data_IF_937422226813
#
_entry.id   IF_937422226813
#
_cell.length_a   1.000
_cell.length_b   1.000
_cell.length_c   1.000
_cell.angle_alpha   90.00
_cell.angle_beta   90.00
_cell.angle_gamma   90.00
#
_symmetry.space_group_name_H-M   'P 1'
#
loop_
_entity.id
_entity.type
_entity.pdbx_description
1 polymer ?
#
# COMPACT_ATOMS: atom_id res chain seq x y z
N UNK A 1 29.28 -7.70 -16.40
CA UNK A 1 28.34 -8.18 -16.55
C UNK A 1 28.01 -8.89 -17.72
N UNK A 2 27.92 -8.12 -19.30
CA UNK A 2 27.67 -8.70 -20.12
C UNK A 2 28.40 -10.28 -20.75
N UNK A 3 29.55 -10.09 -20.32
CA UNK A 3 30.63 -11.80 -20.44
C UNK A 3 29.95 -12.51 -19.61
N UNK A 4 29.56 -12.47 -18.61
CA UNK A 4 29.08 -13.51 -17.37
C UNK A 4 27.60 -13.92 -17.98
N UNK A 5 26.97 -13.10 -18.61
CA UNK A 5 25.27 -12.97 -19.02
C UNK A 5 25.24 -14.00 -19.90
N UNK A 6 26.40 -13.76 -20.52
CA UNK A 6 26.43 -15.01 -22.58
C UNK A 6 27.09 -16.06 -21.60
N UNK A 7 27.81 -16.35 -20.88
CA UNK A 7 28.68 -17.31 -19.74
C UNK A 7 27.24 -18.18 -19.47
N UNK A 8 26.54 -17.79 -18.73
CA UNK A 8 25.58 -18.33 -18.18
C UNK A 8 24.13 -18.52 -18.98
N UNK A 9 24.32 -18.16 -20.40
CA UNK A 9 23.19 -17.90 -20.94
C UNK A 9 22.26 -17.44 -20.07
N UNK A 10 21.66 -16.72 -19.44
CA UNK A 10 21.40 -15.11 -19.01
C UNK A 10 21.35 -13.87 -19.59
N UNK A 11 20.53 -13.07 -19.64
CA UNK A 11 20.17 -12.02 -19.60
C UNK A 11 21.18 -10.98 -18.77
N UNK A 12 21.81 -9.44 -19.26
CA UNK A 12 22.43 -8.88 -18.16
C UNK A 12 21.89 -8.58 -17.12
N UNK A 13 20.74 -8.40 -17.16
CA UNK A 13 19.95 -7.98 -16.31
C UNK A 13 19.35 -8.25 -14.97
N UNK A 14 18.81 -9.98 -15.14
CA UNK A 14 19.30 -11.30 -14.45
C UNK A 14 20.52 -11.46 -13.57
N UNK A 15 21.98 -11.09 -14.20
CA UNK A 15 23.02 -11.14 -13.29
C UNK A 15 23.13 -10.00 -12.73
N UNK A 16 22.87 -8.67 -13.06
CA UNK A 16 22.52 -7.76 -11.85
C UNK A 16 21.91 -8.18 -11.01
N UNK A 17 20.71 -8.82 -11.30
CA UNK A 17 20.03 -8.95 -10.30
C UNK A 17 20.62 -9.72 -9.11
N UNK A 18 20.83 -11.00 -9.94
CA UNK A 18 21.54 -11.74 -8.87
C UNK A 18 22.71 -11.34 -8.31
N UNK A 19 23.27 -10.51 -8.81
CA UNK A 19 24.92 -9.47 -7.81
C UNK A 19 24.33 -9.27 -6.74
N UNK A 20 23.32 -7.81 -6.64
CA UNK A 20 22.85 -7.42 -6.15
C UNK A 20 21.75 -8.20 -4.62
N UNK A 21 21.32 -9.12 -5.07
CA UNK A 21 20.51 -10.22 -4.25
C UNK A 21 21.59 -10.98 -3.06
N UNK A 22 22.82 -11.41 -3.84
CA UNK A 22 23.35 -12.37 -3.01
C UNK A 22 24.67 -11.37 -2.24
N UNK A 23 24.59 -9.70 -2.43
CA UNK A 23 24.97 -8.73 -1.24
C UNK A 23 24.49 -8.81 -0.43
N UNK A 24 22.68 -8.94 -0.45
CA UNK A 24 21.99 -8.64 0.08
C UNK A 24 21.26 -7.73 -0.02
N UNK A 25 21.43 -6.66 -0.94
CA UNK A 25 20.80 -5.68 -1.63
C UNK A 25 19.49 -5.91 -2.33
N UNK A 26 18.57 -4.75 -2.09
CA UNK A 26 16.90 -4.97 -2.75
C UNK A 26 17.61 -4.62 -4.41
N UNK A 27 16.86 -5.52 -5.42
CA UNK A 27 17.02 -5.11 -6.72
C UNK A 27 16.00 -4.41 -7.76
N UNK A 28 16.03 -3.24 -7.98
CA UNK A 28 15.20 -2.69 -8.76
C UNK A 28 15.25 -2.80 -10.16
N UNK A 29 13.86 -3.70 -10.86
CA UNK A 29 14.57 -3.36 -12.26
C UNK A 29 13.01 -3.30 -13.51
N UNK A 30 13.35 -2.55 -13.35
CA UNK A 30 12.38 -1.62 -14.75
C UNK A 30 12.48 -2.38 -16.07
N UNK A 31 11.73 -3.57 -16.33
CA UNK A 31 11.72 -4.35 -17.16
C UNK A 31 10.26 -4.82 -17.70
N UNK A 32 9.93 -4.65 -18.90
CA UNK A 32 9.01 -5.30 -19.91
C UNK A 32 8.43 -6.78 -19.51
N UNK A 33 9.81 -7.33 -19.35
CA UNK A 33 9.60 -8.93 -19.03
C UNK A 33 9.87 -9.34 -18.00
N UNK A 34 8.98 -8.84 -16.40
CA UNK A 34 8.30 -9.10 -15.44
C UNK A 34 8.45 -10.57 -15.24
N UNK A 35 8.50 -11.45 -15.67
CA UNK A 35 7.66 -12.61 -15.45
C UNK A 35 9.28 -13.19 -15.38
N UNK A 36 10.39 -13.49 -16.18
CA UNK A 36 11.59 -13.85 -16.53
C UNK A 36 12.23 -13.24 -15.19
N UNK A 37 12.18 -12.02 -14.87
CA UNK A 37 13.11 -11.50 -13.60
C UNK A 37 12.84 -11.83 -12.67
N UNK A 38 11.22 -12.40 -11.92
CA UNK A 38 10.32 -13.13 -11.19
C UNK A 38 10.85 -14.20 -10.99
N UNK A 39 11.05 -15.18 -12.27
CA UNK A 39 11.85 -16.49 -12.15
C UNK A 39 13.25 -16.59 -11.23
N UNK A 40 14.27 -15.60 -11.47
CA UNK A 40 15.34 -15.19 -11.46
C UNK A 40 15.09 -14.68 -9.76
N UNK A 41 14.06 -14.47 -9.30
CA UNK A 41 13.88 -13.71 -7.77
C UNK A 41 13.31 -14.82 -7.01
N UNK A 42 12.92 -15.64 -7.60
CA UNK A 42 11.95 -17.54 -6.63
C UNK A 42 13.25 -18.05 -7.16
N UNK A 43 14.08 -18.23 -7.70
CA UNK A 43 15.00 -18.84 -7.89
C UNK A 43 16.40 -18.65 -7.11
N UNK A 44 16.45 -17.68 -5.91
CA UNK A 44 17.73 -17.02 -5.54
C UNK A 44 18.17 -17.84 -4.96
N UNK A 45 17.65 -19.47 -3.91
CA UNK A 45 18.59 -20.08 -3.43
C UNK A 45 18.98 -21.16 -4.16
N UNK A 46 19.01 -21.88 -5.14
CA UNK A 46 19.68 -22.92 -5.06
C UNK A 46 20.43 -23.23 -6.72
N UNK A 47 19.92 -22.58 -8.29
CA UNK A 47 20.81 -23.63 -9.61
C UNK A 47 22.00 -22.62 -10.15
N UNK A 48 22.15 -21.37 -9.58
CA UNK A 48 23.00 -20.46 -10.24
C UNK A 48 23.32 -19.10 -9.59
N UNK A 49 23.71 -19.20 -7.94
CA UNK A 49 24.74 -18.38 -7.71
C UNK A 49 25.95 -17.91 -8.26
N UNK A 50 26.27 -16.51 -8.59
CA UNK A 50 27.40 -16.26 -8.95
C UNK A 50 29.02 -16.54 -7.96
N UNK A 51 29.47 -17.07 -8.47
CA UNK A 51 31.00 -17.56 -7.11
C UNK A 51 31.50 -16.75 -6.85
N UNK A 52 32.42 -16.72 -5.84
CA UNK A 52 32.93 -15.39 -5.64
C UNK A 52 33.78 -14.98 -6.44
N UNK A 53 34.42 -15.67 -7.36
CA UNK A 53 35.18 -15.09 -8.30
C UNK A 53 34.31 -14.12 -9.26
N UNK A 54 32.92 -14.59 -9.68
CA UNK A 54 32.17 -13.68 -10.64
C UNK A 54 31.58 -12.02 -9.67
N UNK A 55 31.70 -12.47 -8.23
CA UNK A 55 31.00 -11.72 -7.11
C UNK A 55 32.26 -10.72 -7.01
N UNK A 56 33.56 -10.73 -7.19
CA UNK A 56 34.85 -9.86 -7.23
C UNK A 56 35.21 -9.50 -8.32
N UNK A 57 34.51 -9.48 -9.40
CA UNK A 57 34.58 -8.95 -10.48
C UNK A 57 33.71 -8.48 -10.68
N UNK A 58 32.31 -8.54 -10.32
CA UNK A 58 31.13 -7.17 -10.33
C UNK A 58 31.33 -6.46 -9.59
N UNK A 59 32.08 -6.52 -8.19
CA UNK A 59 32.49 -5.25 -7.61
C UNK A 59 33.22 -4.39 -7.64
N UNK A 60 34.33 -5.31 -8.60
CA UNK A 60 35.34 -3.81 -9.98
C UNK A 60 34.42 -2.96 -10.40
N UNK A 61 33.41 -3.87 -11.05
CA UNK A 61 31.86 -3.08 -12.11
C UNK A 61 31.08 -2.15 -11.17
N UNK A 62 30.66 -2.14 -10.34
CA UNK A 62 30.28 -1.58 -8.71
C UNK A 62 31.20 -0.17 -8.29
N UNK A 63 32.62 -0.32 -8.81
CA UNK A 63 33.54 1.03 -8.42
C UNK A 63 33.30 1.67 -10.08
N UNK A 64 32.97 0.62 -11.04
CA UNK A 64 32.94 1.35 -12.26
C UNK A 64 31.87 2.13 -13.09
N UNK A 65 31.05 1.24 -11.87
CA UNK A 65 29.57 1.78 -12.44
C UNK A 65 29.27 3.48 -11.82
N UNK A 66 29.69 3.08 -9.98
CA UNK A 66 29.67 4.35 -9.26
C UNK A 66 30.82 5.20 -10.18
N UNK A 67 31.42 4.99 -10.88
CA UNK A 67 32.07 5.96 -11.70
C UNK A 67 32.23 6.49 -13.22
N UNK A 68 30.94 6.27 -13.84
CA UNK A 68 31.04 5.38 -15.28
C UNK A 68 29.95 5.77 -15.42
N UNK A 69 28.43 5.50 -14.58
CA UNK A 69 27.07 5.36 -14.71
C UNK A 69 27.01 7.58 -14.04
N UNK A 70 27.82 8.00 -14.96
CA UNK A 70 27.00 9.33 -15.00
C UNK A 70 26.79 8.76 -16.49
N UNK A 71 25.57 8.57 -16.64
CA UNK A 71 24.16 8.59 -17.30
C UNK A 71 24.28 10.18 -17.08
N UNK A 72 23.58 11.01 -18.47
CA UNK A 72 22.90 12.18 -18.30
C UNK A 72 21.88 12.29 -17.84
N UNK A 73 21.81 11.44 -16.21
CA UNK A 73 20.47 11.75 -15.56
C UNK A 73 20.65 13.17 -14.55
N UNK A 74 20.17 13.75 -14.17
CA UNK A 74 20.50 15.29 -13.45
C UNK A 74 21.01 14.66 -12.22
N UNK A 75 22.19 15.26 -11.42
CA UNK A 75 22.49 15.00 -10.11
C UNK A 75 20.88 14.61 -9.01
N UNK A 76 19.64 15.30 -9.60
CA UNK A 76 18.95 15.10 -8.54
C UNK A 76 17.93 13.68 -9.00
N UNK A 77 18.35 12.89 -10.04
CA UNK A 77 18.23 12.14 -10.02
C UNK A 77 18.83 10.50 -9.20
N UNK A 78 19.76 10.65 -9.10
CA UNK A 78 20.60 10.03 -8.15
C UNK A 78 20.48 10.54 -6.36
N UNK A 79 19.77 11.83 -6.19
CA UNK A 79 19.47 12.09 -4.60
C UNK A 79 18.58 11.19 -4.41
N UNK A 80 17.71 10.74 -4.99
CA UNK A 80 16.22 10.26 -4.94
C UNK A 80 16.69 8.56 -5.04
N UNK A 81 17.41 8.17 -5.37
CA UNK A 81 18.02 6.41 -5.62
C UNK A 81 18.87 5.80 -5.26
N UNK A 82 19.01 6.60 -3.83
CA UNK A 82 20.32 5.59 -2.97
C UNK A 82 18.97 4.37 -2.69
N UNK A 83 19.58 3.11 -3.32
CA UNK A 83 18.94 1.71 -3.38
C UNK A 83 18.86 1.97 -1.57
N UNK A 84 17.32 1.65 -1.42
CA UNK A 84 17.19 0.87 -0.20
C UNK A 84 18.56 0.28 0.89
N UNK A 85 19.08 1.34 1.99
CA UNK A 85 20.15 0.30 2.89
C UNK A 85 19.32 -0.78 3.64
N UNK A 86 19.52 -1.60 3.53
CA UNK A 86 19.29 -2.31 4.13
C UNK A 86 20.04 -2.66 5.81
N UNK A 87 20.94 -1.65 5.99
CA UNK A 87 21.18 -1.20 7.17
C UNK A 87 20.35 0.00 8.02
N UNK A 88 19.39 0.32 7.49
CA UNK A 88 18.40 0.84 7.76
C UNK A 88 17.32 0.06 8.78
N UNK A 89 17.35 -1.22 8.33
CA UNK A 89 16.10 -1.69 8.64
C UNK A 89 16.91 -2.38 10.40
N UNK A 90 18.09 -1.90 10.22
CA UNK A 90 18.81 -2.59 11.65
C UNK A 90 18.42 -1.27 12.64
N UNK A 91 18.57 -0.25 12.43
CA UNK A 91 18.07 1.25 12.73
C UNK A 91 16.90 0.86 13.09
N UNK A 92 15.56 0.62 12.26
CA UNK A 92 14.22 0.75 12.65
C UNK A 92 13.97 -0.45 13.98
N UNK A 93 14.95 -1.76 14.12
CA UNK A 93 14.37 -2.26 15.15
C UNK A 93 15.08 -1.50 16.65
N UNK A 94 15.17 -1.34 16.73
CA UNK A 94 16.12 -0.13 18.07
C UNK A 94 14.92 0.47 18.34
N UNK A 95 13.73 0.95 17.52
CA UNK A 95 12.90 2.05 17.86
C UNK A 95 11.63 1.42 19.31
N UNK A 96 11.44 2.23 20.32
CA UNK A 96 10.73 1.85 21.31
C UNK A 96 9.11 1.42 21.03
N UNK A 97 8.70 0.05 21.41
CA UNK A 97 7.32 -0.05 21.32
C UNK A 97 6.34 1.41 21.42
N UNK A 98 4.99 1.60 20.86
CA UNK A 98 4.80 2.42 21.34
C UNK A 98 4.00 2.15 22.30
N UNK A 99 3.17 2.96 23.31
CA UNK A 99 2.26 2.71 24.58
C UNK A 99 1.33 2.46 23.87
N UNK A 100 0.63 1.59 23.23
CA UNK A 100 -0.53 1.18 22.71
C UNK A 100 -0.99 -0.17 23.56
N UNK A 101 -2.46 -0.43 23.62
CA UNK A 101 -2.89 -1.46 24.47
C UNK A 101 -3.88 -1.84 23.00
N UNK A 102 -3.53 -3.50 22.61
CA UNK A 102 -4.13 -4.31 21.98
C UNK A 102 -6.06 -4.04 22.68
N UNK A 103 -6.57 -4.45 23.65
CA UNK A 103 -7.51 -4.26 24.36
C UNK A 103 -8.10 -3.33 24.30
N UNK A 104 -7.41 -1.58 24.64
CA UNK A 104 -8.38 -0.89 24.72
C UNK A 104 -8.05 -0.19 22.97
N UNK A 105 -7.23 -0.21 21.76
CA UNK A 105 -7.23 -0.91 20.69
C UNK A 105 -8.94 -1.35 19.97
N UNK A 106 -8.77 -2.49 20.71
CA UNK A 106 -10.28 -3.64 20.06
C UNK A 106 -11.72 -3.07 20.80
N UNK A 107 -11.31 -2.87 21.71
CA UNK A 107 -13.03 -1.80 22.43
C UNK A 107 -13.28 -0.77 21.80
N UNK A 108 -12.22 -0.07 21.23
CA UNK A 108 -12.26 1.45 20.63
C UNK A 108 -13.45 0.99 19.35
N UNK A 109 -12.67 0.05 18.44
CA UNK A 109 -12.75 -0.54 17.62
C UNK A 109 -14.27 -0.95 17.30
N UNK A 110 -14.79 -1.95 18.25
CA UNK A 110 -15.62 -3.02 18.15
C UNK A 110 -17.01 -1.64 18.51
N UNK A 111 -16.84 -0.78 19.66
CA UNK A 111 -17.57 0.43 19.76
C UNK A 111 -17.95 0.55 18.47
N UNK A 112 -16.84 1.61 17.95
CA UNK A 112 -16.93 2.56 16.89
C UNK A 112 -17.22 2.30 15.53
N UNK A 113 -16.11 1.13 15.11
CA UNK A 113 -16.25 0.76 13.97
C UNK A 113 -14.52 1.06 13.31
N UNK A 114 -14.20 2.37 13.96
CA UNK A 114 -12.86 2.71 13.72
C UNK A 114 -11.95 3.10 15.30
N UNK A 115 -10.98 2.91 15.18
CA UNK A 115 -9.77 3.36 16.13
C UNK A 115 -8.67 4.00 15.59
N UNK A 116 -8.33 5.07 15.92
CA UNK A 116 -7.22 5.84 15.98
C UNK A 116 -5.94 5.49 17.28
N UNK A 117 -4.88 5.34 16.57
CA UNK A 117 -3.41 4.99 17.33
C UNK A 117 -2.90 5.98 17.08
N UNK A 118 -2.42 7.51 18.12
CA UNK A 118 -1.26 8.23 17.97
C UNK A 118 -0.08 7.67 18.20
N UNK A 119 1.00 8.42 17.12
CA UNK A 119 2.11 7.88 17.24
C UNK A 119 2.48 6.51 16.63
N UNK A 120 1.72 5.67 16.38
CA UNK A 120 1.74 3.89 16.44
C UNK A 120 2.57 3.79 15.58
N UNK A 121 3.24 4.47 14.43
CA UNK A 121 4.19 3.76 13.73
C UNK A 121 5.78 4.76 14.12
N UNK A 122 6.68 3.79 14.12
CA UNK A 122 7.73 3.89 14.20
C UNK A 122 8.22 5.79 13.11
N UNK A 123 8.99 6.56 13.39
CA UNK A 123 9.62 8.12 12.92
C UNK A 123 10.01 7.20 11.51
N UNK A 124 10.99 6.76 11.61
CA UNK A 124 11.32 6.38 10.34
C UNK A 124 11.04 5.05 9.40
N UNK A 125 9.94 4.64 9.92
CA UNK A 125 9.10 3.63 8.85
C UNK A 125 7.97 4.70 7.97
N UNK A 126 8.31 5.87 8.99
CA UNK A 126 6.56 6.83 8.14
C UNK A 126 8.14 7.88 7.39
N UNK A 127 9.27 8.07 7.32
CA UNK A 127 10.10 8.60 6.73
C UNK A 127 10.92 7.69 5.26
N UNK A 128 10.75 6.01 5.55
CA UNK A 128 10.84 5.92 4.48
C UNK A 128 9.69 5.63 3.77
N UNK A 129 9.04 4.91 4.08
CA UNK A 129 7.37 5.78 3.10
C UNK A 129 7.37 6.91 2.21
N UNK A 130 7.60 8.20 3.54
CA UNK A 130 7.77 9.35 2.61
C UNK A 130 8.65 9.71 1.50
N UNK A 131 9.69 8.59 1.02
CA UNK A 131 10.67 8.71 -0.08
C UNK A 131 9.67 8.18 -0.92
N UNK A 132 8.68 7.15 -1.26
CA UNK A 132 7.80 7.14 -1.66
C UNK A 132 7.12 8.26 -2.51
N UNK A 133 7.31 9.61 -2.07
CA UNK A 133 6.25 9.97 -2.23
C UNK A 133 6.68 10.96 -3.70
N UNK A 134 8.00 11.65 -3.26
CA UNK A 134 8.94 12.20 -4.10
C UNK A 134 9.02 11.52 -5.04
N UNK A 135 9.42 10.23 -5.43
CA UNK A 135 9.53 9.16 -6.20
C UNK A 135 8.12 9.64 -7.30
N UNK A 136 7.58 8.86 -6.62
CA UNK A 136 6.12 9.09 -7.32
C UNK A 136 6.14 9.97 -8.01
N UNK A 137 5.87 11.50 -7.54
CA UNK A 137 5.87 12.87 -7.94
C UNK A 137 6.83 13.06 -9.06
N UNK A 138 8.38 12.96 -8.70
CA UNK A 138 9.12 13.03 -10.43
C UNK A 138 8.78 12.08 -11.57
N UNK A 139 8.35 10.89 -10.58
CA UNK A 139 8.14 10.09 -12.09
C UNK A 139 6.82 10.59 -13.06
N UNK A 140 5.82 11.25 -12.80
CA UNK A 140 4.35 11.88 -12.51
C UNK A 140 4.80 13.45 -13.20
N UNK A 141 5.95 13.80 -13.49
CA UNK A 141 6.65 15.48 -14.04
C UNK A 141 6.27 16.30 -13.02
N UNK A 142 6.44 16.01 -11.62
CA UNK A 142 5.98 17.19 -10.42
C UNK A 142 7.41 17.41 -9.89
N UNK A 143 7.48 18.52 -9.03
CA UNK A 143 8.61 18.21 -8.38
C UNK A 143 8.51 18.44 -7.23
N UNK A 144 7.72 18.83 -6.12
CA UNK A 144 7.21 18.71 -4.75
C UNK A 144 6.49 17.94 -4.25
N UNK A 145 6.53 16.92 -3.42
CA UNK A 145 5.48 16.36 -3.19
C UNK A 145 4.39 17.01 -2.16
N UNK A 146 5.26 18.15 -1.53
CA UNK A 146 3.78 18.54 -0.60
C UNK A 146 3.75 20.04 -1.10
N UNK A 147 4.00 20.55 -1.76
CA UNK A 147 3.55 21.68 -2.84
C UNK A 147 2.56 21.33 -3.58
N UNK A 148 1.28 21.46 -3.35
CA UNK A 148 0.57 21.88 -4.39
C UNK A 148 -0.06 22.37 -5.77
N UNK A 149 0.76 23.41 -5.71
CA UNK A 149 1.21 23.70 -7.29
C UNK A 149 2.03 23.31 -8.24
N UNK A 150 2.71 22.35 -7.40
CA UNK A 150 3.84 21.90 -8.36
C UNK A 150 3.51 20.25 -8.40
N UNK A 151 2.21 20.01 -7.53
CA UNK A 151 1.38 18.33 -7.88
C UNK A 151 1.16 18.11 -9.28
N UNK A 152 1.81 16.94 -9.46
CA UNK A 152 1.51 16.79 -11.12
C UNK A 152 0.24 16.46 -11.50
N UNK A 153 -0.27 17.24 -12.49
CA UNK A 153 -1.99 16.78 -12.87
C UNK A 153 -2.39 15.47 -13.47
N UNK A 154 -1.67 14.87 -13.81
CA UNK A 154 -1.83 13.43 -14.00
C UNK A 154 -2.38 12.83 -12.41
N UNK A 155 -1.64 12.54 -11.10
CA UNK A 155 -2.18 12.45 -9.81
C UNK A 155 -3.04 12.93 -9.38
N UNK A 156 -3.73 14.13 -10.45
CA UNK A 156 -5.23 14.79 -10.11
C UNK A 156 -6.20 13.79 -10.37
N UNK A 157 -5.96 13.52 -11.81
CA UNK A 157 -7.08 12.82 -12.25
C UNK A 157 -6.82 11.18 -12.07
N UNK A 158 -5.48 10.71 -11.63
CA UNK A 158 -6.12 9.39 -11.22
C UNK A 158 -4.82 9.55 -9.85
N UNK A 159 -5.66 9.93 -8.81
CA UNK A 159 -5.03 10.28 -7.43
C UNK A 159 -4.52 8.71 -6.97
N UNK A 160 -5.01 7.81 -7.25
CA UNK A 160 -4.74 6.02 -6.79
C UNK A 160 -3.84 5.78 -7.12
N UNK A 161 -2.90 5.82 -6.76
CA UNK A 161 -1.30 4.87 -7.23
C UNK A 161 -1.40 3.55 -6.34
N UNK A 162 -1.90 2.32 -7.25
CA UNK A 162 -2.05 1.24 -6.51
C UNK A 162 -1.34 0.29 -6.76
N UNK A 163 -1.24 -0.58 -6.17
CA UNK A 163 0.52 -1.41 -5.73
C UNK A 163 1.28 -2.10 -6.97
N UNK A 164 0.29 -2.44 -8.24
CA UNK A 164 0.56 -2.73 -9.23
C UNK A 164 1.27 -2.11 -10.36
N UNK A 165 1.40 -0.29 -9.46
CA UNK A 165 1.77 0.54 -10.37
C UNK A 165 2.76 1.30 -9.65
N UNK A 166 3.54 0.49 -8.40
CA UNK A 166 4.54 0.62 -7.92
C UNK A 166 5.97 -0.12 -8.12
N UNK A 167 7.18 0.49 -8.38
CA UNK A 167 8.09 -0.97 -8.66
C UNK A 167 8.62 -1.46 -7.05
N UNK A 168 9.49 -1.98 -7.24
CA UNK A 168 10.64 -2.60 -6.29
C UNK A 168 10.87 -1.50 -5.44
N UNK A 169 11.40 -0.53 -5.83
CA UNK A 169 12.17 0.80 -5.06
C UNK A 169 11.47 1.28 -4.03
N UNK A 170 9.20 1.10 -4.49
CA UNK A 170 8.65 1.80 -3.85
C UNK A 170 7.79 1.10 -2.69
N UNK A 171 7.87 -0.22 -3.13
CA UNK A 171 7.99 -1.53 -2.22
C UNK A 171 9.14 -1.61 -1.05
N UNK A 172 10.01 -1.65 -1.62
CA UNK A 172 11.44 -1.85 -0.19
C UNK A 172 11.24 -0.43 0.43
N UNK A 173 10.76 1.25 -0.16
CA UNK A 173 10.48 2.00 0.87
C UNK A 173 9.22 1.53 1.83
N UNK A 174 8.27 0.91 1.23
CA UNK A 174 6.60 0.26 1.80
C UNK A 174 6.86 -0.75 3.06
N UNK A 175 8.09 -1.42 2.94
CA UNK A 175 8.45 -2.55 4.08
C UNK A 175 7.97 -2.28 5.21
N UNK A 176 9.09 -0.77 5.94
CA UNK A 176 9.15 -1.21 7.27
C UNK A 176 7.58 -0.89 7.82
N UNK A 177 6.75 0.86 7.35
CA UNK A 177 5.24 0.45 7.59
C UNK A 177 4.53 -0.56 7.19
N UNK A 178 4.92 -1.61 6.24
CA UNK A 178 3.10 -2.80 6.37
C UNK A 178 4.30 -3.34 7.58
N UNK A 179 5.37 -3.93 7.78
CA UNK A 179 5.54 -5.07 8.74
C UNK A 179 5.15 -4.06 9.89
N UNK A 180 5.24 -2.96 10.85
CA UNK A 180 4.94 -2.32 12.12
C UNK A 180 3.25 -2.55 11.78
N UNK A 181 2.42 -2.23 11.13
CA UNK A 181 1.06 -2.69 11.18
C UNK A 181 0.46 -4.58 11.29
N UNK A 182 0.86 -5.00 10.88
CA UNK A 182 0.96 -6.46 11.00
C UNK A 182 0.48 -7.28 12.44
N UNK A 183 1.08 -6.43 13.63
CA UNK A 183 0.74 -6.23 14.84
C UNK A 183 -0.91 -6.09 15.56
N UNK A 184 -1.02 -4.80 15.07
CA UNK A 184 -2.35 -4.40 15.10
C UNK A 184 -3.61 -5.09 14.27
N UNK A 185 -2.68 -5.11 12.95
CA UNK A 185 -4.19 -5.48 12.30
C UNK A 185 -4.27 -6.91 13.05
N UNK A 186 -3.72 -7.94 13.13
CA UNK A 186 -3.69 -9.39 13.74
C UNK A 186 -4.51 -8.99 15.36
N UNK A 187 -4.26 -8.11 15.96
CA UNK A 187 -5.18 -7.83 17.11
C UNK A 187 -6.25 -7.20 17.10
N UNK A 188 -6.73 -6.46 15.99
CA UNK A 188 -8.17 -6.12 16.14
C UNK A 188 -8.87 -7.40 15.02
N UNK A 189 -8.58 -7.91 14.15
CA UNK A 189 -9.23 -9.15 13.50
C UNK A 189 -9.23 -10.42 14.72
N UNK A 190 -8.51 -10.55 15.96
CA UNK A 190 -8.36 -11.75 16.67
C UNK A 190 -8.04 -12.78 15.93
N UNK A 191 -6.71 -12.78 15.09
CA UNK A 191 -6.17 -13.67 14.09
C UNK A 191 -5.00 -13.61 14.17
N UNK A 192 -4.15 -14.69 14.04
CA UNK A 192 -2.54 -15.10 14.46
C UNK A 192 -1.87 -14.64 13.06
N UNK A 193 -2.77 -14.55 12.16
CA UNK A 193 -1.97 -14.37 10.40
C UNK A 193 -3.16 -13.75 9.71
N UNK A 194 -2.50 -12.92 9.11
CA UNK A 194 -2.68 -11.79 8.06
C UNK A 194 -2.21 -11.35 6.41
N UNK A 195 -3.13 -10.98 6.01
CA UNK A 195 -2.51 -10.85 4.43
C UNK A 195 -3.24 -9.15 4.29
N UNK A 196 -2.10 -8.60 2.82
CA UNK A 196 -3.00 -7.28 2.62
C UNK A 196 -3.94 -7.81 1.08
N UNK A 197 -4.96 -7.18 1.18
CA UNK A 197 -5.57 -8.00 -0.60
C UNK A 197 -5.66 -6.79 -0.88
N UNK A 198 -5.31 -5.49 -0.78
CA UNK A 198 -5.06 -4.06 -1.94
C UNK A 198 -4.01 -3.63 -0.54
N UNK A 199 -3.39 -2.52 -1.48
CA UNK A 199 -2.29 -1.41 -1.01
C UNK A 199 -2.44 -0.18 -2.18
N UNK A 200 -2.62 1.12 -1.99
CA UNK A 200 -2.76 2.04 -2.34
C UNK A 200 -1.71 3.42 -1.86
N UNK A 201 -1.16 3.99 -2.36
CA UNK A 201 -0.49 5.13 -2.13
C UNK A 201 -1.38 6.35 -3.06
N UNK A 202 -1.81 7.15 -1.90
CA UNK A 202 -3.05 8.52 -2.23
C UNK A 202 -2.38 10.13 -2.02
N UNK A 203 -2.51 10.69 -2.81
CA UNK A 203 -2.39 12.47 -3.33
C UNK A 203 -3.44 12.74 -3.55
N UNK A 204 -3.52 13.96 -2.68
CA UNK A 204 -4.63 15.13 -2.78
C UNK A 204 -4.43 16.34 -2.40
N UNK A 205 -4.35 16.80 -3.54
CA UNK A 205 -3.30 18.25 -3.65
C UNK A 205 -5.01 18.97 -3.75
N UNK A 206 -5.03 20.32 -3.85
CA UNK A 206 -5.87 21.34 -3.12
C UNK A 206 -6.53 21.44 -4.94
N UNK A 207 -8.05 21.94 -4.87
CA UNK A 207 -8.54 22.22 -6.35
C UNK A 207 -8.60 20.62 -6.78
N UNK A 208 -7.94 19.41 -6.89
CA UNK A 208 -8.40 18.09 -7.66
C UNK A 208 -9.45 17.37 -6.99
N UNK A 209 -10.46 17.51 -7.64
CA UNK A 209 -12.01 17.10 -7.00
C UNK A 209 -12.17 15.41 -7.16
N UNK A 210 -11.30 15.43 -8.25
CA UNK A 210 -11.73 13.91 -9.09
C UNK A 210 -10.91 12.78 -7.70
N UNK A 211 -10.39 13.40 -6.76
CA UNK A 211 -9.89 12.71 -5.47
C UNK A 211 -10.05 12.87 -4.73
N UNK A 212 -11.34 13.60 -4.32
CA UNK A 212 -12.39 13.34 -3.35
C UNK A 212 -13.53 12.16 -3.15
N UNK A 213 -12.83 11.42 -2.98
CA UNK A 213 -13.86 9.72 -2.39
C UNK A 213 -14.85 10.62 -1.70
N UNK A 214 -16.27 10.54 -1.97
CA UNK A 214 -17.72 11.00 -1.31
C UNK A 214 -17.45 10.04 -0.10
N UNK A 215 -18.78 10.34 0.49
CA UNK A 215 -18.97 9.33 2.20
C UNK A 215 -19.20 8.03 1.47
N UNK A 216 -18.63 6.77 1.78
CA UNK A 216 -18.71 5.31 1.68
C UNK A 216 -18.56 4.04 2.71
N UNK A 217 -19.10 3.52 2.04
CA UNK A 217 -18.69 1.86 3.28
C UNK A 217 -17.48 1.29 1.92
N UNK A 218 -16.28 0.56 2.58
CA UNK A 218 -15.74 -0.11 1.38
C UNK A 218 -15.87 -1.36 1.05
N UNK A 219 -16.63 -2.03 1.93
CA UNK A 219 -17.66 -3.39 1.25
C UNK A 219 -18.20 -2.92 -0.02
N UNK A 220 -18.75 -1.62 -0.50
CA UNK A 220 -19.22 -1.27 -1.25
C UNK A 220 -19.08 -1.36 -2.31
N UNK A 221 -17.09 -1.86 -2.77
CA UNK A 221 -16.67 -2.27 -3.67
C UNK A 221 -16.81 -3.68 -3.92
N UNK A 222 -17.10 -4.40 -3.18
CA UNK A 222 -16.94 -5.61 -3.26
C UNK A 222 -18.43 -5.91 -3.51
N UNK A 223 -19.54 -4.71 -4.18
CA UNK A 223 -20.87 -5.29 -4.49
C UNK A 223 -20.56 -6.16 -5.86
N UNK A 224 -19.11 -5.86 -6.58
CA UNK A 224 -19.44 -7.11 -7.50
C UNK A 224 -19.74 -8.47 -7.20
N UNK A 225 -19.62 -8.96 -6.30
CA UNK A 225 -20.05 -10.41 -5.70
C UNK A 225 -21.55 -10.49 -5.73
N UNK A 226 -22.42 -9.31 -5.70
CA UNK A 226 -23.92 -9.21 -5.86
C UNK A 226 -24.11 -9.37 -7.41
N UNK A 227 -23.21 -8.84 -8.03
CA UNK A 227 -23.40 -8.83 -9.48
C UNK A 227 -23.46 -10.49 -9.86
N UNK A 228 -22.10 -10.75 -9.55
CA UNK A 228 -21.99 -12.42 -9.97
C UNK A 228 -23.00 -13.70 -9.43
N UNK A 229 -23.97 -12.79 -8.22
CA UNK A 229 -25.12 -13.75 -7.36
C UNK A 229 -26.27 -13.11 -8.13
N UNK A 230 -26.19 -12.19 -8.72
CA UNK A 230 -27.48 -11.60 -9.79
C UNK A 230 -28.33 -11.03 -8.46
N UNK A 231 -28.06 -10.99 -7.03
CA UNK A 231 -29.20 -10.26 -5.86
C UNK A 231 -28.15 -9.97 -4.58
N UNK A 232 -28.64 -9.12 -3.98
CA UNK A 232 -27.97 -8.33 -2.90
C UNK A 232 -28.09 -9.37 -1.60
N UNK A 233 -29.21 -10.15 -1.59
CA UNK A 233 -29.56 -10.82 -0.50
C UNK A 233 -28.63 -12.17 -0.47
N UNK A 234 -28.63 -12.68 -1.87
CA UNK A 234 -27.73 -13.73 -1.96
C UNK A 234 -26.35 -13.54 -1.97
N UNK A 235 -25.88 -12.22 -2.07
CA UNK A 235 -24.17 -11.92 -1.48
C UNK A 235 -24.03 -11.13 -0.12
N UNK A 236 -24.92 -10.99 0.44
CA UNK A 236 -24.88 -10.17 2.10
C UNK A 236 -24.22 -10.70 2.90
N UNK A 237 -24.66 -12.88 2.57
CA UNK A 237 -23.76 -13.56 3.66
C UNK A 237 -22.20 -13.12 3.80
N UNK A 238 -21.77 -13.71 2.09
CA UNK A 238 -20.76 -12.90 2.14
C UNK A 238 -20.04 -12.19 2.01
N UNK A 239 -20.82 -10.73 1.70
CA UNK A 239 -20.10 -9.58 2.65
C UNK A 239 -19.54 -9.26 3.95
N UNK A 240 -21.00 -9.34 4.51
CA UNK A 240 -20.60 -9.49 5.90
C UNK A 240 -19.81 -10.32 6.23
N UNK A 241 -19.57 -11.85 6.02
CA UNK A 241 -18.50 -12.62 6.32
C UNK A 241 -16.84 -11.89 5.81
N UNK A 242 -16.55 -11.71 4.72
CA UNK A 242 -16.10 -10.33 4.31
C UNK A 242 -15.60 -9.50 5.43
N UNK A 243 -16.58 -8.54 5.34
CA UNK A 243 -15.92 -7.42 6.29
C UNK A 243 -15.55 -7.64 8.39
N UNK A 244 -16.40 -8.74 8.35
CA UNK A 244 -15.87 -9.16 9.51
C UNK A 244 -14.77 -9.53 9.76
N UNK A 245 -13.99 -10.40 8.49
CA UNK A 245 -12.32 -10.81 8.55
C UNK A 245 -11.80 -10.26 7.77
N UNK A 246 -11.77 -8.55 7.29
CA UNK A 246 -11.29 -7.37 6.69
C UNK A 246 -11.08 -5.64 7.55
N UNK A 247 -10.41 -5.00 7.23
CA UNK A 247 -9.93 -4.27 7.51
C UNK A 247 -9.62 -2.89 6.81
N UNK A 248 -9.54 -1.87 6.97
CA UNK A 248 -8.83 -1.16 6.00
C UNK A 248 -8.23 -0.45 6.67
N UNK A 249 -6.77 -0.29 7.23
CA UNK A 249 -5.68 0.53 7.70
C UNK A 249 -5.46 1.95 6.74
N UNK A 250 -5.73 2.78 7.14
CA UNK A 250 -5.27 4.25 6.85
C UNK A 250 -4.31 4.80 7.56
N UNK A 251 -2.69 5.17 6.78
CA UNK A 251 -1.27 5.72 7.42
C UNK A 251 -1.48 6.95 6.73
N UNK A 252 -2.01 8.18 7.39
CA UNK A 252 -1.45 9.44 7.25
C UNK A 252 0.27 9.96 6.72
N UNK A 253 1.03 10.37 5.61
CA UNK A 253 2.19 10.35 5.56
C UNK A 253 2.41 11.58 5.47
N UNK A 254 1.11 12.51 5.59
CA UNK A 254 1.57 13.74 6.35
C UNK A 254 0.41 14.70 7.31
N UNK A 255 0.48 15.29 7.55
CA UNK A 255 -0.32 16.28 8.31
C UNK A 255 -1.98 16.57 8.00
N UNK A 256 -2.89 15.85 8.74
CA UNK A 256 -4.63 15.69 8.44
C UNK A 256 -5.43 16.34 8.82
N UNK A 257 -5.29 17.92 8.84
CA UNK A 257 -6.40 18.52 9.54
C UNK A 257 -7.61 18.73 8.53
N UNK A 258 -8.44 19.71 9.54
CA UNK A 258 -9.81 19.64 9.17
C UNK A 258 -9.50 20.35 7.74
N UNK A 259 -8.59 21.23 6.99
CA UNK A 259 -8.62 22.24 5.91
C UNK A 259 -7.43 21.08 5.14
N UNK A 260 -7.11 20.13 5.80
CA UNK A 260 -5.85 19.11 4.91
C UNK A 260 -6.61 18.07 4.42
N UNK A 261 -7.71 18.38 4.42
CA UNK A 261 -8.51 16.82 3.92
C UNK A 261 -8.75 15.20 5.07
N UNK A 262 -8.78 15.82 6.24
CA UNK A 262 -8.91 14.92 7.61
C UNK A 262 -10.20 14.25 7.49
N UNK A 263 -9.71 12.83 7.53
CA UNK A 263 -10.60 12.04 7.97
C UNK A 263 -12.08 12.64 8.63
N UNK A 264 -13.25 11.96 7.92
CA UNK A 264 -14.47 12.07 9.23
C UNK A 264 -15.43 10.83 8.38
N UNK A 265 -15.53 10.29 10.21
CA UNK A 265 -16.00 8.51 10.74
C UNK A 265 -17.81 8.63 11.00
N UNK A 266 -18.40 8.05 10.67
CA UNK A 266 -19.81 8.28 11.60
C UNK A 266 -19.43 6.61 12.61
N UNK A 267 -19.25 7.10 13.63
CA UNK A 267 -19.03 6.32 14.84
C UNK A 267 -20.27 5.45 15.00
N UNK A 268 -19.91 3.59 15.25
CA UNK A 268 -20.83 2.86 15.40
C UNK A 268 -21.74 2.71 13.99
N UNK A 269 -21.62 3.08 12.87
CA UNK A 269 -22.36 2.67 11.49
C UNK A 269 -21.92 0.94 11.17
N UNK A 270 -20.43 0.87 11.43
CA UNK A 270 -20.20 -0.49 11.04
C UNK A 270 -21.34 -1.98 11.61
N UNK A 271 -21.39 -1.56 12.24
CA UNK A 271 -22.92 -2.42 13.21
C UNK A 271 -24.47 -2.87 12.02
N UNK A 272 -24.14 -1.76 10.93
CA UNK A 272 -25.24 -1.30 10.42
C UNK A 272 -24.59 -2.31 8.70
N UNK A 273 -25.98 -2.67 8.08
CA UNK A 273 -25.55 -2.99 6.55
C UNK A 273 -25.23 -2.41 5.94
N UNK A 274 -24.83 -2.95 4.50
CA UNK A 274 -24.24 -1.97 3.65
C UNK A 274 -25.89 -1.20 2.71
N UNK A 275 -25.25 0.06 3.24
CA UNK A 275 -26.19 0.82 3.17
C UNK A 275 -26.48 1.94 1.35
N UNK A 276 -27.98 1.09 0.77
CA UNK A 276 -28.15 1.20 -0.40
C UNK A 276 -27.34 2.97 -1.11
N UNK A 277 -27.70 3.52 -0.57
CA UNK A 277 -26.69 5.04 -0.62
C UNK A 277 -25.53 4.81 -1.39
N UNK A 278 -25.04 3.89 -0.76
CA UNK A 278 -22.90 3.99 -0.61
C UNK A 278 -22.96 2.76 -2.25
N UNK A 279 -24.22 1.95 -2.22
CA UNK A 279 -24.18 1.51 -3.75
C UNK A 279 -23.31 2.08 -4.67
N UNK A 280 -22.69 1.61 -5.59
CA UNK A 280 -22.35 1.90 -7.03
C UNK A 280 -23.53 2.09 -8.28
N UNK A 281 -23.05 3.06 -8.62
CA UNK A 281 -24.61 3.71 -9.83
C UNK A 281 -24.90 2.59 -10.01
N UNK A 282 -24.60 1.59 -10.74
CA UNK A 282 -25.31 0.39 -11.45
C UNK A 282 -25.98 -0.41 -10.87
N UNK A 283 -26.16 -0.21 -9.35
CA UNK A 283 -26.48 -1.24 -8.19
C UNK A 283 -27.62 -0.26 -7.87
N UNK A 284 -28.02 1.34 -7.74
CA UNK A 284 -28.88 1.85 -7.33
C UNK A 284 -30.17 2.07 -8.50
N UNK A 285 -31.27 1.95 -7.74
CA UNK A 285 -32.76 1.80 -8.30
C UNK A 285 -32.57 3.54 -9.69
N UNK A 286 -33.63 3.15 -10.72
CA UNK A 286 -33.84 4.15 -11.24
C UNK A 286 -34.11 5.77 -10.54
N UNK A 287 -33.84 6.27 -10.27
CA UNK A 287 -34.28 7.54 -9.86
C UNK A 287 -33.64 8.11 -8.80
N UNK A 288 -32.70 7.07 -7.83
CA UNK A 288 -32.09 7.13 -6.56
C UNK A 288 -30.48 8.48 -6.78
N UNK A 289 -30.72 9.71 -6.48
CA UNK A 289 -29.30 10.65 -6.52
C UNK A 289 -28.40 10.26 -5.60
N UNK A 290 -27.18 9.95 -6.27
CA UNK A 290 -25.80 9.81 -5.00
C UNK A 290 -25.53 10.77 -4.00
N UNK A 291 -25.29 10.52 -3.07
CA UNK A 291 -24.93 11.30 -1.84
C UNK A 291 -23.52 11.87 -2.73
N UNK A 292 -23.67 13.04 -3.30
CA UNK A 292 -22.19 13.52 -4.00
C UNK A 292 -21.65 15.01 -2.74
N UNK A 293 -22.76 14.77 -1.96
CA UNK A 293 -22.65 16.05 -0.49
C UNK A 293 -22.20 15.02 1.17
N UNK A 294 -21.15 15.31 1.39
CA UNK A 294 -20.59 15.53 2.30
C UNK A 294 -21.07 16.46 3.26
N UNK A 295 -22.49 15.68 4.58
CA UNK A 295 -23.36 15.44 5.52
C UNK A 295 -22.29 15.50 6.84
N UNK A 296 -22.12 16.87 7.12
CA UNK A 296 -21.12 17.14 8.22
C UNK A 296 -22.53 17.11 9.70
N UNK A 297 -23.62 17.32 9.08
CA UNK A 297 -24.79 16.74 9.88
C UNK A 297 -25.07 15.57 10.27
N UNK A 298 -24.46 14.43 9.87
CA UNK A 298 -24.90 13.14 10.13
C UNK A 298 -24.04 13.18 11.98
N UNK A 299 -25.53 13.00 12.82
CA UNK A 299 -25.28 13.29 14.22
C UNK A 299 -24.02 12.19 14.90
N UNK A 300 -23.36 11.63 14.12
CA UNK A 300 -22.45 10.39 14.65
C UNK A 300 -20.75 10.83 13.66
N UNK A 301 -21.14 11.85 12.83
CA UNK A 301 -19.71 11.81 12.01
C UNK A 301 -18.70 12.85 12.99
N UNK A 302 -17.97 12.11 13.39
CA UNK A 302 -16.65 12.78 14.05
C UNK A 302 -15.50 12.70 12.85
N UNK A 303 -15.09 14.14 12.96
CA UNK A 303 -13.63 14.52 12.52
C UNK A 303 -12.62 13.91 13.46
N UNK A 304 -11.39 13.39 12.83
CA UNK A 304 -10.37 12.95 13.10
C UNK A 304 -8.80 13.66 12.34
N UNK A 305 -8.48 14.42 13.03
CA UNK A 305 -7.19 15.09 12.74
C UNK A 305 -6.17 14.12 13.25
N UNK A 306 -4.86 13.84 12.40
CA UNK A 306 -4.03 13.16 12.01
C UNK A 306 -3.15 13.59 11.58
N UNK A 307 -1.59 13.36 12.08
CA UNK A 307 -0.40 13.41 11.81
C UNK A 307 0.52 12.85 11.77
N UNK A 308 1.85 12.54 10.87
CA UNK A 308 2.59 11.18 10.41
C UNK A 308 2.83 10.38 11.91
N UNK A 309 3.03 9.50 11.74
CA UNK A 309 3.04 8.01 12.59
C UNK A 309 1.86 7.61 13.46
N UNK A 310 0.49 8.51 13.24
CA UNK A 310 -1.25 7.95 13.48
C UNK A 310 -1.59 7.03 12.99
N UNK A 311 -2.17 5.72 13.53
CA UNK A 311 -2.60 5.35 12.14
C UNK A 311 -4.52 5.33 12.79
N UNK A 312 -5.03 5.46 11.24
CA UNK A 312 -6.70 4.91 11.31
C UNK A 312 -6.70 3.49 10.87
N UNK A 313 -7.88 2.59 11.90
CA UNK A 313 -8.16 1.43 11.49
C UNK A 313 -9.41 1.06 11.57
N UNK A 314 -10.54 1.17 10.43
CA UNK A 314 -11.96 0.82 10.55
C UNK A 314 -12.58 -0.53 9.61
N UNK A 315 -13.56 -0.48 10.05
CA UNK A 315 -14.33 -1.58 9.65
C UNK A 315 -14.65 -1.36 8.14
N UNK A 316 -15.05 -1.79 7.22
CA UNK A 316 -15.58 -2.07 5.84
C UNK A 316 -17.19 -1.89 6.06
N UNK A 317 -17.79 -1.77 6.86
CA UNK A 317 -18.99 -1.31 7.08
C UNK A 317 -19.01 0.30 7.66
N UNK A 318 -18.03 1.00 8.29
CA UNK A 318 -17.86 2.14 9.00
C UNK A 318 -18.17 3.18 7.75
N UNK A 319 -19.10 3.81 7.87
CA UNK A 319 -19.20 5.06 7.20
C UNK A 319 -18.45 6.15 6.83
N UNK A 320 -17.47 6.28 6.19
CA UNK A 320 -16.23 7.26 6.09
C UNK A 320 -16.20 8.26 5.06
N UNK A 321 -15.24 9.43 4.94
CA UNK A 321 -14.78 10.16 3.79
C UNK A 321 -13.91 10.95 4.07
N UNK A 322 -13.32 11.30 3.20
CA UNK A 322 -12.51 12.70 3.90
C UNK A 322 -12.86 13.82 3.76
N UNK A 323 -12.37 14.99 4.67
CA UNK A 323 -13.06 16.58 3.71
C UNK A 323 -12.32 17.21 2.58
N UNK A 324 -12.73 18.04 1.94
CA UNK A 324 -11.94 18.53 0.92
C UNK A 324 -10.54 18.83 1.24
N UNK A 325 -9.61 18.77 0.75
CA UNK A 325 -8.06 19.42 1.41
C UNK A 325 -8.69 20.85 0.69
N UNK A 326 -8.12 22.02 1.63
CA UNK A 326 -8.54 23.25 0.80
C UNK A 326 -7.29 24.06 1.36
N UNK A 327 -6.15 23.39 2.01
CA UNK A 327 -4.90 24.18 2.06
C UNK A 327 -3.62 24.01 1.13
N UNK A 328 -3.11 24.76 1.07
CA UNK A 328 -2.05 25.09 0.36
C UNK A 328 -0.86 23.83 0.15
N UNK A 329 -1.13 22.75 1.08
CA UNK A 329 0.16 21.30 1.18
C UNK A 329 -0.81 20.26 0.34
N UNK A 330 -0.04 18.95 -0.29
CA UNK A 330 -0.85 17.76 -0.63
C UNK A 330 -1.13 16.68 0.21
N UNK A 331 -1.89 16.14 0.44
CA UNK A 331 -2.42 15.68 1.99
C UNK A 331 -2.02 14.12 1.17
N UNK A 332 -1.13 13.46 1.83
CA UNK A 332 -0.94 11.75 1.44
C UNK A 332 -0.88 10.95 2.43
N UNK A 333 -1.42 10.20 2.16
CA UNK A 333 -1.29 8.74 2.90
C UNK A 333 -1.55 7.49 2.12
N UNK A 334 -1.26 6.12 2.47
CA UNK A 334 -1.20 4.85 2.22
C UNK A 334 -2.50 4.02 2.94
N UNK A 335 -3.26 3.55 2.01
CA UNK A 335 -4.49 2.96 2.60
C UNK A 335 -4.01 0.96 2.31
N UNK A 336 -4.06 0.71 3.13
CA UNK A 336 -3.70 -1.24 3.49
C UNK A 336 -5.54 -1.65 3.50
N UNK A 337 -5.87 -2.38 2.46
CA UNK A 337 -6.74 -3.60 3.31
C UNK A 337 -6.00 -4.95 3.29
N UNK A 338 -6.30 -5.22 4.79
CA UNK A 338 -6.14 -6.52 5.53
C UNK A 338 -6.79 -7.73 5.61
N UNK A 339 -6.30 -8.12 6.02
CA UNK A 339 -7.64 -10.10 5.63
C UNK A 339 -6.78 -10.90 6.51
N UNK A 340 -7.88 -11.77 7.49
CA UNK A 340 -7.30 -12.93 8.11
C UNK A 340 -6.89 -13.73 7.09
N UNK A 341 -5.95 -14.51 6.83
CA UNK A 341 -5.36 -15.33 6.00
C UNK A 341 -6.30 -17.18 6.06
N UNK A 342 -6.76 -17.16 7.08
CA UNK A 342 -7.46 -18.31 7.61
C UNK A 342 -8.52 -18.39 6.28
N UNK A 343 -9.25 -17.35 6.68
CA UNK A 343 -10.78 -16.87 5.42
C UNK A 343 -10.52 -17.41 4.82
N UNK A 344 -10.79 -18.58 3.78
CA UNK A 344 -11.38 -18.53 2.63
C UNK A 344 -12.92 -18.96 2.44
N UNK A 345 -13.13 -17.85 1.87
CA UNK A 345 -14.51 -18.00 1.55
C UNK A 345 -14.94 -19.39 0.34
N UNK A 346 -15.46 -20.81 0.76
CA UNK A 346 -15.39 -21.54 -0.14
C UNK A 346 -16.70 -21.08 -1.13
N UNK A 347 -17.22 -20.07 -1.28
CA UNK A 347 -17.61 -19.73 -2.40
C UNK A 347 -17.41 -18.62 -2.92
N UNK A 348 -15.94 -18.15 -2.80
CA UNK A 348 -15.19 -17.24 -4.06
C UNK A 348 -14.51 -18.01 -4.98
N UNK A 349 -14.92 -18.33 -5.91
CA UNK A 349 -13.99 -18.77 -7.13
C UNK A 349 -12.79 -17.94 -7.42
N UNK A 350 -11.36 -18.67 -7.38
CA UNK A 350 -10.54 -18.11 -7.56
C UNK A 350 -9.89 -16.26 -6.47
N UNK A 351 -9.87 -17.08 -5.17
CA UNK A 351 -9.59 -15.71 -4.33
C UNK A 351 -8.20 -14.87 -4.99
N UNK A 352 -8.88 -13.53 -5.12
CA UNK A 352 -7.42 -12.45 -5.45
C UNK A 352 -6.43 -12.96 -4.41
N UNK A 353 -5.02 -12.77 -4.94
CA UNK A 353 -3.97 -13.37 -3.98
C UNK A 353 -4.09 -12.27 -2.85
N UNK A 354 -3.77 -12.65 -1.62
CA UNK A 354 -3.51 -12.19 -0.38
C UNK A 354 -1.99 -12.22 0.08
N UNK A 355 -1.54 -11.23 -0.02
CA UNK A 355 0.06 -11.10 0.34
C UNK A 355 0.45 -11.15 1.52
N UNK A 356 1.25 -11.94 1.98
CA UNK A 356 1.18 -12.39 4.05
C UNK A 356 2.35 -10.90 4.03
N UNK A 357 1.42 -10.46 5.38
CA UNK A 357 2.27 -9.00 5.85
C UNK A 357 3.68 -9.78 6.40
N UNK A 358 4.89 -9.10 6.80
CA UNK A 358 6.22 -9.66 7.03
C UNK A 358 6.21 -9.81 8.56
N UNK A 359 6.75 -10.85 9.29
CA UNK A 359 6.49 -10.96 10.56
C UNK A 359 8.11 -9.97 11.25
N UNK A 360 9.19 -9.79 10.36
CA UNK A 360 9.75 -9.02 11.30
C UNK A 360 10.82 -8.22 9.98
N UNK A 361 11.56 -7.33 10.40
CA UNK A 361 12.03 -6.30 9.58
C UNK A 361 13.47 -7.00 8.74
N UNK A 362 13.63 -8.58 8.07
CA UNK A 362 14.94 -9.11 8.05
C UNK A 362 14.77 -9.21 6.29
N UNK A 363 16.21 -9.10 5.99
CA UNK A 363 16.07 -8.81 4.24
C UNK A 363 15.71 -10.06 3.68
N UNK A 364 15.48 -11.74 4.41
CA UNK A 364 14.69 -12.16 4.22
C UNK A 364 13.05 -12.25 4.07
N UNK A 365 12.22 -11.60 4.84
CA UNK A 365 11.09 -10.76 5.18
C UNK A 365 10.80 -10.26 4.38
N UNK A 366 11.73 -9.01 3.69
CA UNK A 366 11.79 -8.33 2.97
C UNK A 366 11.69 -8.87 1.30
N UNK A 367 12.37 -9.74 1.18
CA UNK A 367 12.25 -10.32 -0.50
C UNK A 367 11.15 -11.41 -0.57
N UNK A 368 10.57 -11.99 0.58
CA UNK A 368 9.55 -12.76 0.58
C UNK A 368 7.93 -11.25 0.29
N UNK A 369 8.27 -10.10 1.07
CA UNK A 369 7.35 -8.95 0.74
C UNK A 369 6.95 -8.78 -0.29
N UNK A 370 8.25 -8.56 -1.14
CA UNK A 370 8.28 -8.14 -2.14
C UNK A 370 7.78 -8.72 -3.42
N UNK A 371 8.50 -10.15 -3.04
CA UNK A 371 7.23 -11.30 -4.37
C UNK A 371 5.73 -11.38 -3.84
N UNK A 372 5.32 -11.83 -2.53
CA UNK A 372 4.31 -11.41 -2.74
C UNK A 372 3.14 -10.23 -3.06
N UNK A 373 3.86 -8.99 -2.88
CA UNK A 373 3.12 -8.28 -3.48
C UNK A 373 3.47 -7.91 -5.11
N UNK A 374 4.44 -8.23 -5.23
CA UNK A 374 4.18 -8.60 -7.51
C UNK A 374 3.10 -9.77 -7.85
N UNK A 375 2.65 -10.53 -6.77
CA UNK A 375 1.60 -11.46 -7.37
C UNK A 375 0.46 -10.94 -6.83
N UNK A 376 0.13 -10.14 -5.71
CA UNK A 376 -0.99 -9.09 -5.48
C UNK A 376 -1.19 -8.63 -7.20
N UNK A 377 -0.32 -7.51 -7.44
CA UNK A 377 -0.27 -6.83 -8.14
C UNK A 377 -0.80 -7.42 -10.12
N UNK A 378 -0.18 -8.85 -10.34
CA UNK A 378 -0.71 -9.35 -11.42
C UNK A 378 -2.04 -10.30 -11.24
N UNK A 379 -2.82 -10.21 -9.68
CA UNK A 379 -4.13 -11.12 -9.88
C UNK A 379 -4.78 -9.55 -9.53
N UNK A 380 -4.29 -8.53 -9.34
CA UNK A 380 -5.29 -7.23 -9.51
C UNK A 380 -5.83 -7.20 -11.15
N UNK A 381 -4.76 -7.13 -11.34
CA UNK A 381 -5.03 -6.47 -13.00
C UNK A 381 -5.85 -7.21 -13.70
N UNK A 382 -6.45 -8.85 -13.54
CA UNK A 382 -7.17 -9.40 -13.90
C UNK A 382 -8.39 -9.30 -13.50
N UNK A 383 -8.65 -8.62 -12.54
CA UNK A 383 -9.93 -8.67 -12.16
C UNK A 383 -10.10 -6.80 -12.83
N UNK A 384 -9.62 -6.10 -13.47
CA UNK A 384 -9.90 -4.68 -14.13
C UNK A 384 -10.39 -5.31 -15.03
N UNK A 385 -12.26 -4.76 -15.23
CA UNK A 385 -12.67 -5.00 -16.60
C UNK A 385 -13.47 -6.58 -16.72
N UNK A 386 -14.77 -7.33 -16.07
CA UNK A 386 -15.29 -7.90 -16.62
C UNK A 386 -16.66 -7.24 -16.72
#
# INVERSE_FOLDING_TARGET
VLALARARAVQPAEVLAKFFLQQGNGVVAATSRTERLLDVLRTADNDWNLTDREMAVLHDLEGFLASSLRVEASPDFYRGMVGFDTRELDELQVSAEPGWSCEAARADYERDGVVHLQRFLPGAAVESAQRVLQKLVWDHGGQDWEDAELFPARLCEEPDVPVHSLDTTELNYLFPLVQSLGGLARCLLEVEEVGLYYMLVRGKARGCNRSHVPWHQDIGYKLQYATRQRSYESAKPYLEAFARNSLVLHVPLTAETRDRGAMVYARGTHRRELHRRFWMPQWRGPGERPINEFDEHHESAHLIETAPSDVLAHNLFTHHGPRPNLSPYVRWHVELGVQNLQYRSADVPDTWHVAKIPEDLSSESLVGYVREMLYLAQSSQDVTFA
#
